data_IF_113472831855
#
_entry.id   IF_113472831855
#
_cell.length_a   1.000
_cell.length_b   1.000
_cell.length_c   1.000
_cell.angle_alpha   90.00
_cell.angle_beta   90.00
_cell.angle_gamma   90.00
#
_symmetry.space_group_name_H-M   'P 1'
#
loop_
_entity.id
_entity.type
_entity.pdbx_description
1 polymer ?
#
# COMPACT_ATOMS: atom_id res chain seq x y z
N UNK A 1 -13.22 -14.66 16.72
CA UNK A 1 -12.39 -15.32 15.80
C UNK A 1 -13.17 -15.68 14.41
N UNK A 2 -12.69 -14.55 13.19
CA UNK A 2 -13.50 -15.34 11.92
C UNK A 2 -12.40 -15.59 10.97
N UNK A 3 -12.63 -16.88 10.25
CA UNK A 3 -11.98 -17.24 9.62
C UNK A 3 -11.61 -16.18 8.12
N UNK A 4 -10.69 -15.86 7.19
CA UNK A 4 -10.69 -15.27 6.38
C UNK A 4 -11.22 -16.48 4.73
N UNK A 5 -12.09 -16.10 4.11
CA UNK A 5 -12.83 -16.78 2.88
C UNK A 5 -12.04 -17.05 2.35
N UNK A 6 -11.94 -18.13 2.18
CA UNK A 6 -10.89 -19.03 0.28
C UNK A 6 -11.82 -19.06 -0.56
N UNK A 7 -13.52 -18.11 -0.56
CA UNK A 7 -13.76 -17.78 -2.07
C UNK A 7 -13.98 -16.41 -2.14
N UNK A 8 -13.18 -16.07 -3.08
CA UNK A 8 -13.37 -14.71 -3.46
C UNK A 8 -14.28 -13.85 -3.37
N UNK A 9 -15.53 -14.19 -3.70
CA UNK A 9 -16.68 -13.74 -3.61
C UNK A 9 -17.45 -13.35 -2.64
N UNK A 10 -16.67 -14.03 -1.53
CA UNK A 10 -16.93 -13.40 -0.08
C UNK A 10 -16.25 -12.59 0.31
N UNK A 11 -14.70 -13.00 0.56
CA UNK A 11 -13.69 -11.92 0.67
C UNK A 11 -13.75 -10.87 0.09
N UNK A 12 -14.03 -10.21 -1.03
CA UNK A 12 -14.30 -8.85 -1.62
C UNK A 12 -15.71 -8.26 -1.56
N UNK A 13 -16.46 -8.79 -0.58
CA UNK A 13 -17.56 -8.28 -0.17
C UNK A 13 -17.17 -7.94 1.32
N UNK A 14 -16.12 -8.73 1.96
CA UNK A 14 -15.35 -8.26 3.34
C UNK A 14 -14.28 -6.79 3.31
N UNK A 15 -13.31 -6.84 2.14
CA UNK A 15 -12.60 -5.84 2.06
C UNK A 15 -12.96 -4.44 1.11
N UNK A 16 -14.16 -4.53 0.03
CA UNK A 16 -14.47 -3.77 -0.74
C UNK A 16 -15.22 -2.60 0.39
N UNK A 17 -15.01 -1.17 -0.13
CA UNK A 17 -15.90 -0.26 -0.22
C UNK A 17 -16.84 0.00 -1.19
N UNK A 18 -18.01 0.56 -0.89
CA UNK A 18 -18.91 0.98 -1.67
C UNK A 18 -18.88 2.75 -1.81
N UNK A 19 -18.17 3.14 -1.38
CA UNK A 19 -17.79 4.51 -1.36
C UNK A 19 -16.29 4.71 -2.29
N UNK A 20 -15.90 3.81 -2.12
CA UNK A 20 -14.23 3.87 -3.59
C UNK A 20 -14.01 1.77 -3.62
N UNK A 21 -14.77 1.73 -4.29
CA UNK A 21 -14.82 0.33 -5.09
C UNK A 21 -13.76 -0.14 -5.41
N UNK A 22 -13.12 -1.59 -5.15
CA UNK A 22 -12.48 -2.09 -5.61
C UNK A 22 -12.39 -2.80 -7.20
N UNK A 23 -11.35 -2.01 -8.00
CA UNK A 23 -11.74 -2.28 -9.61
C UNK A 23 -10.55 -2.73 -9.98
N UNK A 24 -10.56 -3.60 -11.06
CA UNK A 24 -8.92 -4.43 -11.52
C UNK A 24 -8.56 -2.76 -12.00
N UNK A 25 -8.64 -2.13 -12.59
CA UNK A 25 -8.10 -1.05 -13.17
C UNK A 25 -7.18 -0.32 -11.90
N UNK A 26 -8.09 -0.01 -10.62
CA UNK A 26 -7.26 0.27 -9.64
C UNK A 26 -6.24 -0.87 -8.93
N UNK A 27 -6.52 -1.70 -8.70
CA UNK A 27 -5.73 -2.43 -8.10
C UNK A 27 -4.14 -2.70 -9.12
N UNK A 28 -4.28 -3.10 -10.55
CA UNK A 28 -3.40 -2.89 -11.27
C UNK A 28 -2.60 -1.29 -11.45
N UNK A 29 -3.00 -0.53 -11.02
CA UNK A 29 -2.39 1.14 -11.19
C UNK A 29 -1.90 0.90 -9.58
N UNK A 30 -2.30 0.59 -8.84
CA UNK A 30 -1.79 0.43 -7.03
C UNK A 30 -1.00 -0.37 -7.16
N UNK A 31 -0.63 -1.73 -7.59
CA UNK A 31 0.54 -2.62 -7.98
C UNK A 31 1.67 -2.29 -8.76
N UNK A 32 1.54 -1.29 -9.93
CA UNK A 32 2.45 -0.26 -10.45
C UNK A 32 3.02 0.61 -9.80
N UNK A 33 2.11 1.32 -8.94
CA UNK A 33 2.76 2.03 -7.90
C UNK A 33 3.53 1.89 -6.45
N UNK A 34 2.93 0.81 -5.78
CA UNK A 34 3.90 -0.15 -4.99
C UNK A 34 5.19 -0.49 -5.35
N UNK A 35 5.71 -0.42 -6.88
CA UNK A 35 6.62 -1.14 -6.76
C UNK A 35 7.40 -0.01 -7.45
N UNK A 36 7.28 0.96 -7.68
CA UNK A 36 7.07 2.42 -8.38
C UNK A 36 8.55 3.12 -7.47
N UNK A 37 9.86 3.03 -7.91
CA UNK A 37 10.73 3.43 -6.84
C UNK A 37 10.91 5.64 -6.85
N UNK A 38 9.95 5.88 -7.83
CA UNK A 38 10.06 7.44 -8.55
C UNK A 38 9.03 8.19 -7.21
N UNK A 39 7.97 7.20 -6.91
CA UNK A 39 7.60 8.07 -5.77
C UNK A 39 8.24 8.56 -4.07
N UNK A 40 9.57 7.62 -4.51
CA UNK A 40 10.26 8.38 -3.00
C UNK A 40 11.63 9.34 -3.82
N UNK A 41 11.71 10.16 -2.76
CA UNK A 41 12.91 11.32 -2.72
C UNK A 41 14.42 11.14 -3.99
N UNK A 42 14.51 9.95 -3.36
CA UNK A 42 15.62 9.37 -3.69
C UNK A 42 15.63 8.76 -5.62
N UNK A 43 14.53 8.02 -5.91
CA UNK A 43 14.20 7.45 -6.91
C UNK A 43 14.42 5.87 -6.67
N UNK A 44 14.93 5.45 -5.57
CA UNK A 44 15.41 4.08 -5.35
C UNK A 44 14.82 3.33 -4.51
N UNK A 45 13.47 4.18 -3.68
CA UNK A 45 12.86 3.07 -2.57
C UNK A 45 11.35 3.18 -3.26
N UNK A 46 11.07 1.97 -3.13
CA UNK A 46 9.26 1.26 -3.42
C UNK A 46 8.88 1.27 -2.13
N UNK A 47 7.23 0.85 -2.46
CA UNK A 47 7.11 0.06 -0.97
C UNK A 47 7.60 -1.38 -0.86
N UNK A 48 7.54 -1.75 -2.05
CA UNK A 48 8.33 -2.99 -2.05
C UNK A 48 9.40 -3.85 -1.75
N UNK A 49 10.29 -2.19 -1.67
CA UNK A 49 12.21 -2.13 -0.79
C UNK A 49 11.67 -2.95 0.82
N UNK A 50 10.44 -2.20 1.63
CA UNK A 50 10.72 -2.45 2.82
C UNK A 50 9.92 -3.31 3.31
N UNK A 51 8.96 -3.56 2.39
CA UNK A 51 7.69 -4.79 2.39
C UNK A 51 7.46 -5.47 1.06
N UNK A 52 8.74 -6.43 1.18
CA UNK A 52 8.81 -7.55 0.05
C UNK A 52 7.90 -8.36 -0.11
N UNK A 53 6.69 -8.27 -1.38
CA UNK A 53 6.04 -9.32 -1.45
C UNK A 53 6.53 -11.12 -1.14
N UNK A 54 7.81 -11.18 -1.89
CA UNK A 54 8.36 -12.37 -1.96
C UNK A 54 9.05 -12.83 -0.59
N UNK A 55 9.27 -11.62 0.44
CA UNK A 55 9.72 -12.13 1.92
C UNK A 55 8.75 -11.95 3.18
N UNK A 56 7.43 -12.73 2.79
CA UNK A 56 6.15 -12.68 3.37
C UNK A 56 5.56 -11.00 3.76
N UNK A 57 5.96 -9.88 2.64
CA UNK A 57 5.65 -8.63 3.01
C UNK A 57 6.23 -7.79 3.96
N UNK A 58 7.42 -7.97 4.25
CA UNK A 58 8.53 -7.26 5.02
C UNK A 58 9.98 -7.49 4.60
N UNK A 59 10.80 -6.47 4.89
CA UNK A 59 12.15 -6.64 4.62
C UNK A 59 12.90 -7.60 5.01
N UNK A 60 12.49 -8.64 6.39
CA UNK A 60 13.60 -9.59 7.22
C UNK A 60 14.45 -8.99 7.84
N UNK A 61 14.69 -7.75 7.94
CA UNK A 61 15.61 -7.07 8.99
C UNK A 61 14.79 -6.61 10.16
N UNK A 62 16.00 -6.37 11.19
CA UNK A 62 15.45 -5.76 12.88
C UNK A 62 14.75 -4.53 12.62
N UNK A 63 15.49 -3.54 11.89
CA UNK A 63 15.27 -2.18 11.25
C UNK A 63 15.06 -1.65 9.81
N UNK A 64 14.02 -1.25 9.68
CA UNK A 64 13.83 -0.60 7.72
C UNK A 64 15.13 -0.02 7.82
N UNK A 65 15.35 0.11 6.72
CA UNK A 65 16.16 0.85 5.53
C UNK A 65 15.54 1.54 4.75
N UNK A 66 15.93 2.99 4.89
CA UNK A 66 14.96 4.23 3.56
C UNK A 66 15.63 4.58 3.35
N UNK A 67 15.16 6.18 3.09
CA UNK A 67 16.45 7.06 2.45
C UNK A 67 17.65 7.32 2.90
N UNK A 68 18.52 7.43 1.10
CA UNK A 68 19.77 7.00 1.95
C UNK A 68 20.71 6.21 2.76
N UNK A 69 19.65 4.70 2.41
CA UNK A 69 20.02 3.72 2.94
C UNK A 69 20.32 3.44 4.72
N UNK A 70 20.02 4.31 4.86
CA UNK A 70 19.75 4.80 6.48
C UNK A 70 18.79 3.35 7.58
N UNK A 71 18.96 3.01 8.41
CA UNK A 71 18.14 2.33 9.57
C UNK A 71 17.52 3.31 9.83
N UNK A 72 15.95 2.99 10.08
CA UNK A 72 15.16 3.54 10.72
C UNK A 72 15.67 4.09 11.99
N UNK A 73 15.39 5.25 12.34
CA UNK A 73 16.02 6.02 13.60
C UNK A 73 15.42 5.61 14.99
N UNK A 74 13.87 4.67 14.91
CA UNK A 74 13.13 4.41 15.94
C UNK A 74 13.25 2.88 16.11
N UNK A 75 14.28 2.27 15.42
CA UNK A 75 14.73 0.74 15.28
C UNK A 75 13.19 0.20 15.22
N UNK A 76 12.24 0.41 14.53
CA UNK A 76 10.99 -0.51 14.26
C UNK A 76 11.45 -1.08 12.80
N UNK A 77 11.40 -2.89 12.81
CA UNK A 77 10.91 -3.90 12.01
C UNK A 77 9.98 -3.17 10.77
N UNK A 78 9.94 -3.25 9.92
CA UNK A 78 8.61 -3.52 8.79
C UNK A 78 7.44 -4.30 9.10
N UNK A 79 6.53 -4.05 9.25
CA UNK A 79 5.27 -5.37 9.39
C UNK A 79 4.90 -5.52 8.33
N UNK A 80 4.63 -6.78 8.10
CA UNK A 80 3.72 -7.75 7.00
C UNK A 80 2.74 -6.62 6.43
N UNK A 81 2.67 -6.56 5.16
CA UNK A 81 1.46 -5.70 4.21
C UNK A 81 0.04 -7.00 3.76
N UNK A 82 0.82 -7.88 4.54
CA UNK A 82 -0.37 -9.32 4.05
C UNK A 82 -1.74 -9.37 4.85
N UNK A 83 -2.70 -9.33 5.14
CA UNK A 83 -3.65 -9.38 5.74
C UNK A 83 -3.82 -7.92 6.14
N UNK A 84 -3.34 -6.88 6.36
CA UNK A 84 -3.65 -5.73 6.92
C UNK A 84 -4.35 -4.99 6.58
N UNK A 85 -5.34 -5.48 5.47
CA UNK A 85 -6.89 -4.86 5.69
C UNK A 85 -7.91 -5.06 6.65
N UNK A 86 -7.50 -6.06 7.25
CA UNK A 86 -8.36 -7.01 8.93
C UNK A 86 -7.78 -6.15 9.83
N UNK A 87 -6.65 -5.25 9.85
CA UNK A 87 -5.98 -4.51 10.96
C UNK A 87 -6.96 -3.70 11.48
N UNK A 88 -7.37 -3.12 12.43
CA UNK A 88 -8.11 -2.13 13.24
C UNK A 88 -7.55 -0.66 13.16
N UNK A 89 -6.62 -0.82 13.19
CA UNK A 89 -5.40 0.25 12.87
C UNK A 89 -4.39 -0.04 12.17
N UNK A 90 -3.58 0.99 11.43
CA UNK A 90 -2.40 0.40 11.08
C UNK A 90 -1.09 1.64 11.85
N UNK A 91 0.03 1.24 11.44
CA UNK A 91 1.16 1.60 12.46
C UNK A 91 1.57 0.46 13.66
N UNK A 92 2.62 0.46 14.46
CA UNK A 92 2.87 -0.04 15.89
C UNK A 92 2.05 0.61 16.79
N UNK A 93 2.01 1.69 16.57
CA UNK A 93 0.71 2.66 17.38
C UNK A 93 -0.45 2.81 17.42
N UNK A 94 -0.82 2.28 16.39
CA UNK A 94 -2.25 2.39 16.00
C UNK A 94 -3.19 3.63 15.13
N UNK A 95 -1.83 4.54 15.16
CA UNK A 95 -2.32 5.79 14.59
C UNK A 95 -3.15 6.39 13.74
N UNK A 96 -3.02 5.33 12.84
CA UNK A 96 -3.67 5.72 11.14
C UNK A 96 -5.13 4.43 11.07
N UNK A 97 -5.61 5.02 11.08
CA UNK A 97 -7.74 4.08 11.09
C UNK A 97 -7.56 3.25 9.62
N UNK A 98 -7.04 3.63 8.59
CA UNK A 98 -6.69 2.31 7.75
C UNK A 98 -6.11 2.41 6.46
N UNK A 99 -5.57 2.16 5.66
CA UNK A 99 -4.78 1.67 4.79
C UNK A 99 -4.10 3.06 3.99
N UNK A 100 -5.30 4.03 3.42
CA UNK A 100 -5.34 4.92 2.51
C UNK A 100 -4.73 6.13 3.33
N UNK A 101 -4.83 6.17 4.47
CA UNK A 101 -3.89 7.38 5.49
C UNK A 101 -2.66 7.12 5.65
N UNK A 102 -2.70 5.71 6.10
CA UNK A 102 -1.28 4.96 6.39
C UNK A 102 -0.23 4.94 5.18
N UNK A 103 -0.55 5.09 4.05
CA UNK A 103 0.30 5.09 3.11
C UNK A 103 0.68 6.67 2.70
N UNK A 104 0.29 7.69 3.69
CA UNK A 104 0.78 8.98 3.20
C UNK A 104 2.11 9.40 4.17
N UNK A 105 1.71 8.07 4.99
CA UNK A 105 3.01 8.41 6.18
C UNK A 105 4.31 8.44 5.77
N UNK A 106 4.52 6.71 5.40
CA UNK A 106 6.03 6.53 4.54
C UNK A 106 6.23 6.88 3.55
N UNK A 107 5.47 7.70 2.63
CA UNK A 107 6.15 8.16 1.68
C UNK A 107 6.73 9.70 2.00
N UNK A 108 6.34 10.35 2.59
CA UNK A 108 6.54 11.51 3.20
C UNK A 108 7.76 11.28 4.09
N UNK A 109 7.55 10.46 5.30
CA UNK A 109 8.79 10.28 6.59
C UNK A 109 10.36 10.09 6.07
N UNK A 110 10.92 11.38 6.76
CA UNK A 110 12.51 11.94 5.94
C UNK A 110 13.23 10.24 6.40
N UNK A 111 13.45 9.05 7.09
CA UNK A 111 13.87 8.16 7.26
C UNK A 111 13.44 6.99 6.43
N UNK A 112 12.19 7.10 5.51
CA UNK A 112 11.33 6.00 4.93
C UNK A 112 11.88 6.36 3.42
N UNK A 113 10.70 7.41 2.69
CA UNK A 113 10.90 7.48 1.40
C UNK A 113 10.72 8.93 1.19
N UNK A 114 10.89 9.90 1.93
CA UNK A 114 11.52 10.91 1.93
C UNK A 114 10.98 12.28 0.90
N UNK A 115 9.69 12.01 0.57
CA UNK A 115 9.32 12.58 -0.47
C UNK A 115 7.89 13.33 -0.24
N UNK A 116 8.29 14.71 -0.50
CA UNK A 116 7.47 15.70 0.10
C UNK A 116 5.93 15.61 -1.53
N UNK A 117 4.32 15.54 -0.63
CA UNK A 117 3.46 15.36 -1.62
C UNK A 117 3.43 16.00 -3.03
N UNK A 118 3.71 17.19 -2.78
CA UNK A 118 4.37 17.94 -4.17
C UNK A 118 5.16 17.45 -5.36
N UNK A 119 6.11 17.11 -5.01
CA UNK A 119 7.62 16.38 -6.03
C UNK A 119 6.54 14.80 -6.28
N UNK A 120 5.60 14.06 -5.60
CA UNK A 120 5.17 12.75 -5.66
C UNK A 120 4.11 13.30 -7.04
N UNK A 121 3.33 13.81 -6.62
CA UNK A 121 2.16 14.48 -7.80
C UNK A 121 3.18 14.93 -8.91
N UNK A 122 4.00 16.11 -8.73
CA UNK A 122 4.58 16.24 -10.29
C UNK A 122 5.11 15.04 -10.99
N UNK A 123 5.69 14.35 -10.40
CA UNK A 123 6.02 13.40 -11.19
C UNK A 123 5.28 12.46 -11.29
N UNK A 124 4.58 11.62 -10.97
CA UNK A 124 3.24 10.72 -11.26
C UNK A 124 2.44 11.71 -12.47
N UNK A 125 2.23 13.13 -12.63
CA UNK A 125 1.37 14.42 -13.40
C UNK A 125 2.20 14.08 -14.64
N UNK A 126 3.62 14.20 -14.94
CA UNK A 126 4.62 14.85 -15.80
C UNK A 126 4.72 12.67 -16.34
N UNK A 127 3.99 11.90 -16.53
CA UNK A 127 4.17 10.97 -17.12
C UNK A 127 2.66 10.21 -17.67
N UNK A 128 2.89 10.31 -19.01
CA UNK A 128 1.40 9.97 -19.89
C UNK A 128 0.69 8.97 -19.24
N UNK A 129 1.57 8.06 -19.65
CA UNK A 129 1.00 6.39 -19.31
C UNK A 129 -0.08 6.28 -17.50
N UNK A 130 0.82 7.31 -16.41
CA UNK A 130 0.28 7.41 -15.24
C UNK A 130 -1.50 8.04 -15.30
N UNK A 131 -0.99 8.94 -15.73
CA UNK A 131 -2.19 10.00 -16.19
C UNK A 131 -3.44 8.91 -17.17
N UNK A 132 -2.77 8.67 -17.72
CA UNK A 132 -4.07 8.14 -18.73
C UNK A 132 -4.55 6.11 -17.84
N UNK A 133 -3.95 5.66 -16.53
CA UNK A 133 -4.53 5.19 -16.15
C UNK A 133 -5.17 5.40 -14.84
N UNK A 134 -4.85 6.61 -14.16
CA UNK A 134 -6.06 6.72 -13.20
C UNK A 134 -7.33 7.55 -13.81
N UNK A 135 -7.10 8.34 -15.25
CA UNK A 135 -8.35 8.59 -15.85
C UNK A 135 -9.28 7.09 -16.28
N UNK A 136 -8.51 6.03 -16.64
CA UNK A 136 -9.04 4.71 -16.53
C UNK A 136 -9.90 4.23 -15.65
N UNK A 137 -9.45 4.93 -14.15
CA UNK A 137 -9.54 3.63 -13.36
C UNK A 137 -10.34 4.58 -12.22
N UNK A 138 -10.68 5.89 -12.10
CA UNK A 138 -11.32 6.93 -11.81
C UNK A 138 -12.44 7.74 -11.96
N UNK A 139 -12.25 8.09 -14.16
CA UNK A 139 -12.43 8.97 -14.68
C UNK A 139 -11.76 9.93 -15.48
N UNK A 140 -12.28 10.66 -16.45
CA UNK A 140 -11.74 11.34 -17.04
C UNK A 140 -11.38 12.76 -15.86
N UNK A 141 -12.18 13.06 -15.16
CA UNK A 141 -12.01 14.49 -14.43
C UNK A 141 -11.48 14.12 -13.07
N UNK A 142 -10.68 12.72 -12.71
CA UNK A 142 -9.56 12.79 -11.74
C UNK A 142 -8.70 13.40 -11.43
N UNK A 143 -8.57 13.81 -10.46
CA UNK A 143 -7.54 15.21 -10.09
C UNK A 143 -6.57 14.06 -9.55
N UNK A 144 -5.45 13.67 -10.06
CA UNK A 144 -4.30 13.05 -9.53
C UNK A 144 -3.16 13.70 -8.61
N UNK A 145 -3.82 14.03 -7.13
CA UNK A 145 -3.14 14.67 -5.91
C UNK A 145 -2.14 13.08 -5.27
N UNK A 146 -1.72 14.02 -4.48
CA UNK A 146 -1.00 12.67 -3.34
C UNK A 146 -1.98 11.78 -2.85
N UNK A 147 -2.61 12.55 -1.79
CA UNK A 147 -3.90 11.70 -1.70
C UNK A 147 -4.85 10.14 -2.36
N UNK A 148 -5.05 10.45 -3.62
CA UNK A 148 -5.66 9.93 -4.72
C UNK A 148 -4.66 8.67 -5.12
N UNK A 149 -3.28 9.03 -5.19
CA UNK A 149 -2.15 8.45 -5.49
C UNK A 149 -1.69 7.26 -4.45
N UNK A 150 -1.88 7.84 -3.38
CA UNK A 150 -1.84 6.96 -1.52
C UNK A 150 -2.78 6.03 -1.42
N UNK A 151 -4.17 6.31 -1.52
CA UNK A 151 -5.14 5.77 -1.82
C UNK A 151 -5.44 4.18 -2.87
N UNK A 152 -4.98 4.66 -3.77
CA UNK A 152 -4.32 3.71 -4.83
C UNK A 152 -3.71 3.21 -4.80
N UNK A 153 -2.52 3.41 -3.82
CA UNK A 153 -1.71 2.08 -3.73
C UNK A 153 -2.54 1.19 -2.54
N UNK A 154 -3.40 1.71 -1.38
CA UNK A 154 -3.97 0.97 -0.33
C UNK A 154 -4.90 0.23 -1.35
N UNK A 155 -5.65 0.97 -2.50
CA UNK A 155 -6.66 0.12 -3.00
C UNK A 155 -5.70 -1.66 -3.49
N UNK A 156 -4.66 -1.74 -4.25
CA UNK A 156 -3.84 -2.82 -4.22
C UNK A 156 -3.64 -3.43 -3.11
N UNK A 157 -3.10 -2.64 -1.64
CA UNK A 157 -2.74 -3.77 -0.51
C UNK A 157 -3.79 -4.18 0.36
N UNK A 158 -5.24 -3.49 0.10
CA UNK A 158 -6.42 -4.12 0.68
C UNK A 158 -6.25 -5.81 -0.33
N UNK A 159 -6.28 -6.05 -1.40
CA UNK A 159 -6.14 -7.47 -2.34
C UNK A 159 -5.02 -8.36 -1.66
N UNK A 160 -3.90 -7.81 -0.75
CA UNK A 160 -2.74 -8.54 -0.46
C UNK A 160 -3.36 -9.78 0.64
N UNK A 161 -4.61 -10.70 0.20
CA UNK A 161 -4.93 -11.25 1.05
C UNK A 161 -4.33 -12.79 0.87
N UNK A 162 -3.75 -13.59 2.62
CA UNK A 162 -3.60 -14.71 2.64
C UNK A 162 -4.30 -15.96 3.68
N UNK A 163 -5.22 -16.57 3.18
CA UNK A 163 -5.78 -17.36 4.16
C UNK A 163 -4.31 -18.26 4.58
N UNK A 164 -4.30 -18.97 5.31
CA UNK A 164 -3.59 -19.74 6.42
C UNK A 164 -4.55 -21.36 6.80
N UNK A 165 -3.33 -22.23 7.19
CA UNK A 165 -3.84 -22.94 7.95
C UNK A 165 -5.16 -23.04 9.56
N UNK A 166 -4.66 -21.45 9.89
CA UNK A 166 -5.29 -21.41 10.96
C UNK A 166 -7.11 -21.37 10.55
N UNK A 167 -7.04 -20.41 9.27
CA UNK A 167 -8.35 -20.24 8.94
C UNK A 167 -8.91 -21.64 8.53
N UNK A 168 -8.23 -22.23 8.09
CA UNK A 168 -8.62 -23.83 7.65
C UNK A 168 -9.23 -24.39 9.38
N UNK A 169 -8.68 -24.50 9.98
CA UNK A 169 -8.95 -24.67 11.51
C UNK A 169 -10.12 -24.16 11.67
N UNK A 170 -10.29 -23.11 11.88
CA UNK A 170 -11.40 -22.51 12.18
C UNK A 170 -12.73 -22.59 11.78
N UNK A 171 -12.72 -23.30 10.29
CA UNK A 171 -13.66 -23.48 9.41
C UNK A 171 -14.12 -24.75 9.58
N UNK A 172 -13.52 -25.45 10.25
CA UNK A 172 -13.62 -27.54 10.88
C UNK A 172 -12.89 -28.31 9.94
#
# INVERSE_FOLDING_TARGET
LEAIPADKTELMKLIDDKNDPITKEKVALGLKLYFDPRISKSGLISCNTCHNLGLGGADGIPAAIGHGWTANPHHLNSPTVYNSVFFKAQFWDGRSPHLADQAQGPVQAGPEMAAPPSMVEQRINSIPEYVNEFQVAYGKDVKVDFAKITATIATFEKTLVTPSKFDDYLNG
#
